data_IF_959202077185
#
_entry.id   IF_959202077185
#
_cell.length_a   1.000
_cell.length_b   1.000
_cell.length_c   1.000
_cell.angle_alpha   90.00
_cell.angle_beta   90.00
_cell.angle_gamma   90.00
#
_symmetry.space_group_name_H-M   'P 1'
#
loop_
_entity.id
_entity.type
_entity.pdbx_description
1 polymer ?
#
# COMPACT_ATOMS: atom_id res chain seq x y z
N UNK A 1 47.14 19.93 -26.72
CA UNK A 1 46.09 18.53 -27.49
C UNK A 1 45.70 18.42 -25.78
N UNK A 2 44.37 19.32 -25.60
CA UNK A 2 43.31 18.47 -26.11
C UNK A 2 42.17 17.68 -24.53
N UNK A 3 42.10 17.60 -23.09
CA UNK A 3 41.50 16.81 -22.42
C UNK A 3 40.51 15.60 -23.59
N UNK A 4 40.53 14.76 -23.29
CA UNK A 4 39.22 13.88 -23.45
C UNK A 4 38.87 12.86 -22.15
N UNK A 5 38.83 13.55 -21.86
CA UNK A 5 37.51 12.37 -20.29
C UNK A 5 36.23 12.77 -20.51
N UNK A 6 35.80 12.10 -21.53
CA UNK A 6 34.18 11.67 -21.85
C UNK A 6 33.61 10.62 -20.25
N UNK A 7 34.01 11.13 -19.44
CA UNK A 7 32.93 10.72 -18.69
C UNK A 7 31.09 10.92 -18.77
N UNK A 8 30.83 10.00 -19.47
CA UNK A 8 29.58 9.72 -19.81
C UNK A 8 28.62 9.99 -18.41
N UNK A 9 28.71 10.82 -17.73
CA UNK A 9 27.38 11.00 -16.48
C UNK A 9 26.08 10.93 -17.30
N UNK A 10 26.27 9.55 -17.54
CA UNK A 10 24.35 9.12 -17.87
C UNK A 10 23.73 9.61 -16.41
N UNK A 11 22.68 10.42 -16.07
CA UNK A 11 21.99 10.66 -15.06
C UNK A 11 21.27 9.90 -14.91
N UNK A 12 21.69 8.89 -13.76
CA UNK A 12 21.05 7.67 -13.26
C UNK A 12 19.66 8.05 -12.87
N UNK A 13 18.54 7.79 -13.62
CA UNK A 13 16.81 7.40 -13.48
C UNK A 13 17.10 7.24 -12.26
N UNK A 14 16.42 7.90 -11.08
CA UNK A 14 16.09 7.50 -9.33
C UNK A 14 15.14 6.51 -9.84
N UNK A 15 14.69 6.08 -10.69
CA UNK A 15 13.52 4.80 -10.88
C UNK A 15 13.85 3.51 -10.63
N UNK A 16 15.12 3.51 -10.08
CA UNK A 16 15.85 2.17 -9.40
C UNK A 16 15.03 1.62 -8.23
N UNK A 17 14.55 2.71 -7.41
CA UNK A 17 13.31 2.69 -6.52
C UNK A 17 12.50 1.41 -6.46
N UNK A 18 12.59 0.23 -6.54
CA UNK A 18 11.05 -0.92 -6.32
C UNK A 18 10.14 0.02 -5.97
N UNK A 19 9.02 0.78 -6.52
CA UNK A 19 7.90 0.76 -5.43
C UNK A 19 7.24 0.56 -4.16
N UNK A 20 7.11 1.07 -3.39
CA UNK A 20 6.91 1.05 -1.93
C UNK A 20 5.52 0.11 -2.07
N UNK A 21 5.46 -1.03 -0.88
CA UNK A 21 4.49 -1.93 -0.80
C UNK A 21 3.06 -1.44 -0.86
N UNK A 22 2.18 -1.25 -0.94
CA UNK A 22 0.80 -1.34 -0.63
C UNK A 22 0.39 -1.95 0.63
N UNK A 23 -0.39 -1.14 1.48
CA UNK A 23 -0.90 -1.56 2.77
C UNK A 23 -2.34 -1.18 3.09
N UNK A 24 -2.50 -1.71 3.72
CA UNK A 24 -3.86 -1.47 4.00
C UNK A 24 -4.20 -1.09 5.64
N UNK A 25 -4.88 0.30 5.47
CA UNK A 25 -5.57 1.13 7.00
C UNK A 25 -7.11 0.63 7.37
N UNK A 26 -7.05 -0.19 7.54
CA UNK A 26 -8.62 -0.70 8.00
C UNK A 26 -9.26 -0.51 9.75
N UNK A 27 -10.46 -0.24 9.32
CA UNK A 27 -11.38 0.71 10.49
C UNK A 27 -12.43 -0.31 10.67
N UNK A 28 -13.16 -0.32 11.42
CA UNK A 28 -13.97 -1.39 12.28
C UNK A 28 -14.78 -0.88 13.33
N UNK A 29 -16.09 -0.71 12.53
CA UNK A 29 -17.10 0.86 12.65
C UNK A 29 -18.42 -0.05 13.54
N UNK A 30 -18.48 0.25 14.74
CA UNK A 30 -19.72 -0.01 15.38
C UNK A 30 -21.17 -0.33 14.03
N UNK A 31 -21.87 -1.46 14.45
CA UNK A 31 -22.93 -2.06 13.54
C UNK A 31 -22.32 -2.91 12.68
N UNK A 32 -20.95 -2.95 12.90
CA UNK A 32 -20.41 -4.31 11.79
C UNK A 32 -19.86 -3.53 10.36
N UNK A 33 -19.61 -2.63 9.98
CA UNK A 33 -19.18 -1.87 9.13
C UNK A 33 -17.58 -1.93 8.82
N UNK A 34 -17.33 -1.58 7.77
CA UNK A 34 -15.49 -1.73 7.38
C UNK A 34 -15.77 -0.97 6.40
N UNK A 35 -14.01 0.04 6.73
CA UNK A 35 -13.80 0.83 5.59
C UNK A 35 -12.22 0.62 5.42
N UNK A 36 -12.16 -0.19 4.54
CA UNK A 36 -10.43 -0.08 4.05
C UNK A 36 -9.79 0.93 3.36
N UNK A 37 -8.86 1.57 3.93
CA UNK A 37 -7.65 2.08 3.11
C UNK A 37 -6.77 1.73 2.10
N UNK A 38 -6.48 1.36 1.12
CA UNK A 38 -4.95 1.40 0.51
C UNK A 38 -4.28 2.05 -0.02
N UNK A 39 -3.07 2.35 0.34
CA UNK A 39 -2.01 3.26 0.19
C UNK A 39 -0.87 2.84 0.34
N UNK A 40 0.18 3.29 0.33
CA UNK A 40 1.85 3.59 0.16
C UNK A 40 2.18 3.05 1.77
N UNK A 41 3.28 2.31 2.24
CA UNK A 41 3.23 1.74 3.60
C UNK A 41 3.68 3.40 4.38
N UNK A 42 4.42 4.49 4.18
CA UNK A 42 4.66 4.85 4.26
C UNK A 42 3.33 6.46 4.76
N UNK A 43 2.29 6.50 3.59
CA UNK A 43 1.46 7.22 3.89
C UNK A 43 0.69 6.05 4.89
N UNK A 44 0.15 5.00 5.40
CA UNK A 44 -0.37 3.95 6.13
C UNK A 44 0.06 4.60 7.41
N UNK A 45 1.36 4.31 7.91
CA UNK A 45 1.90 4.48 9.07
C UNK A 45 1.86 6.17 8.84
N UNK A 46 2.33 6.98 8.21
CA UNK A 46 1.57 8.41 8.53
C UNK A 46 0.67 8.53 8.95
N UNK A 47 -0.49 8.56 8.92
CA UNK A 47 -2.09 8.65 9.07
C UNK A 47 -2.37 7.82 10.20
N UNK A 48 -1.53 6.83 10.74
CA UNK A 48 -1.63 5.98 12.24
C UNK A 48 -0.95 6.81 13.19
N UNK A 49 0.15 7.38 12.64
CA UNK A 49 0.99 8.35 13.84
C UNK A 49 0.26 9.84 14.14
N UNK A 50 -0.22 10.14 13.33
CA UNK A 50 -1.45 11.15 12.95
C UNK A 50 -2.35 11.22 14.25
N UNK A 51 -3.15 9.81 13.96
CA UNK A 51 -4.21 9.40 14.42
C UNK A 51 -3.65 9.46 16.44
N UNK A 52 -2.74 9.23 16.50
CA UNK A 52 -2.31 8.63 17.72
C UNK A 52 -1.87 10.32 18.27
N UNK A 53 -0.85 10.92 17.59
CA UNK A 53 -0.85 12.04 17.77
C UNK A 53 -1.73 12.86 18.33
N UNK A 54 -2.92 13.36 17.24
CA UNK A 54 -3.82 14.07 17.79
C UNK A 54 -4.83 13.28 18.95
N UNK A 55 -5.08 12.28 18.95
CA UNK A 55 -5.05 11.49 20.58
C UNK A 55 -4.96 11.96 21.63
N UNK A 56 -3.97 12.19 21.58
CA UNK A 56 -2.87 12.43 22.90
C UNK A 56 -3.00 14.05 23.11
N UNK A 57 -2.95 14.83 21.84
CA UNK A 57 -2.73 16.64 21.67
C UNK A 57 -4.48 17.15 22.18
N UNK A 58 -5.26 16.81 22.14
CA UNK A 58 -6.34 17.25 21.96
C UNK A 58 -7.67 16.26 22.58
N UNK A 59 -7.22 15.10 22.94
CA UNK A 59 -8.10 13.83 23.89
C UNK A 59 -9.13 12.98 22.62
N UNK A 60 -10.10 12.26 22.83
CA UNK A 60 -10.51 11.63 21.86
C UNK A 60 -10.98 12.41 20.79
N UNK A 61 -10.47 11.84 19.70
CA UNK A 61 -10.46 12.50 18.12
C UNK A 61 -12.07 12.04 17.69
N UNK A 62 -12.73 13.16 17.43
CA UNK A 62 -14.49 12.79 16.38
C UNK A 62 -13.84 12.55 15.10
N UNK A 63 -13.10 13.37 14.38
CA UNK A 63 -13.26 12.94 12.74
C UNK A 63 -11.87 12.75 12.24
N UNK A 64 -11.63 11.71 11.79
CA UNK A 64 -10.40 11.64 11.26
C UNK A 64 -10.38 11.68 9.05
N UNK A 65 -9.49 12.26 9.12
CA UNK A 65 -9.45 12.56 7.44
C UNK A 65 -8.47 12.08 6.20
N UNK A 66 -9.33 11.25 5.51
CA UNK A 66 -8.36 10.92 4.57
C UNK A 66 -8.53 11.16 3.03
N UNK A 67 -7.88 10.97 2.33
CA UNK A 67 -8.44 11.23 1.06
C UNK A 67 -9.46 10.85 0.59
N UNK A 68 -10.23 10.00 0.50
CA UNK A 68 -11.58 9.14 0.37
C UNK A 68 -13.00 9.79 0.97
N UNK A 69 -12.14 10.90 1.98
CA UNK A 69 -13.44 11.18 3.35
C UNK A 69 -13.00 10.74 4.64
N UNK A 70 -14.13 11.50 5.18
CA UNK A 70 -13.77 11.98 6.54
C UNK A 70 -14.56 10.20 7.61
N UNK A 71 -13.63 9.96 8.52
CA UNK A 71 -14.51 8.30 9.29
C UNK A 71 -14.92 9.26 10.72
N UNK A 72 -16.03 8.94 11.21
CA UNK A 72 -16.28 9.66 12.91
C UNK A 72 -15.41 8.38 13.61
N UNK A 73 -14.70 8.78 13.82
CA UNK A 73 -13.81 7.92 15.18
C UNK A 73 -14.60 7.83 16.56
N UNK A 74 -15.58 8.16 16.96
CA UNK A 74 -16.14 7.78 17.94
C UNK A 74 -17.16 6.43 17.43
N UNK A 75 -17.25 6.49 16.30
CA UNK A 75 -17.98 5.07 15.88
C UNK A 75 -16.84 4.22 16.01
N UNK A 76 -15.53 4.04 15.61
CA UNK A 76 -14.63 3.35 15.09
C UNK A 76 -14.19 2.44 16.77
N UNK A 77 -14.46 1.25 16.38
CA UNK A 77 -13.95 -0.27 17.67
C UNK A 77 -12.76 -0.27 17.70
N UNK A 78 -12.28 -0.57 16.55
CA UNK A 78 -10.42 -0.77 16.14
C UNK A 78 -10.16 -0.54 14.99
N UNK A 79 -8.94 -0.01 15.12
CA UNK A 79 -7.75 0.25 13.91
C UNK A 79 -6.72 -0.94 13.60
N UNK A 80 -7.13 -1.14 12.36
CA UNK A 80 -5.50 -2.05 12.19
C UNK A 80 -4.64 -1.97 10.75
N UNK A 81 -3.74 -2.21 10.31
CA UNK A 81 -3.09 -2.21 9.13
C UNK A 81 -2.13 -3.25 9.31
N UNK A 82 -2.21 -3.62 8.00
CA UNK A 82 -1.74 -5.05 7.45
C UNK A 82 -0.82 -4.73 6.18
N UNK A 83 -0.19 -5.05 5.42
CA UNK A 83 0.23 -5.77 4.05
C UNK A 83 -0.41 -5.86 3.31
N UNK A 84 -0.97 -5.52 1.87
CA UNK A 84 -1.77 -5.73 1.05
C UNK A 84 -1.44 -6.73 0.26
N UNK A 85 -2.27 -8.21 0.33
CA UNK A 85 -1.82 -9.50 -0.22
C UNK A 85 -1.35 -9.33 -2.12
N UNK A 86 -0.46 -9.94 -2.30
CA UNK A 86 0.04 -9.68 -3.67
C UNK A 86 -1.51 -10.41 -4.24
N UNK A 87 -1.54 -9.96 -5.50
CA UNK A 87 -2.50 -10.45 -6.75
C UNK A 87 -2.20 -11.79 -6.89
N UNK A 88 -2.88 -12.45 -6.72
CA UNK A 88 -2.87 -14.11 -7.28
C UNK A 88 -2.69 -13.39 -8.73
N UNK A 89 -1.27 -14.53 -9.09
CA UNK A 89 -0.66 -14.99 -10.55
C UNK A 89 -1.73 -15.78 -11.14
N UNK A 90 -2.34 -15.55 -12.13
CA UNK A 90 -2.94 -16.71 -13.16
C UNK A 90 -2.25 -18.01 -12.98
N UNK A 91 -2.75 -19.04 -12.62
CA UNK A 91 -1.80 -20.48 -13.02
C UNK A 91 -2.20 -20.71 -14.37
N UNK A 92 -0.77 -20.94 -14.49
CA UNK A 92 -0.53 -21.78 -15.58
C UNK A 92 -1.29 -22.97 -16.47
N UNK A 93 -1.94 -22.30 -17.48
CA UNK A 93 -2.85 -23.13 -17.99
C UNK A 93 -2.08 -24.99 -18.05
N UNK A 94 -2.82 -25.91 -17.95
CA UNK A 94 -2.35 -27.21 -17.70
C UNK A 94 -1.27 -27.61 -18.84
N UNK A 95 -0.35 -28.05 -19.13
CA UNK A 95 0.30 -28.12 -20.91
C UNK A 95 -0.66 -29.14 -21.63
N UNK A 96 -1.36 -29.06 -22.12
CA UNK A 96 -1.74 -30.12 -23.51
C UNK A 96 -0.83 -31.15 -23.31
N UNK A 97 -1.12 -32.31 -22.63
CA UNK A 97 0.51 -33.41 -23.37
C UNK A 97 -0.58 -34.19 -24.63
N UNK A 98 0.20 -33.67 -25.55
CA UNK A 98 0.25 -34.05 -26.89
C UNK A 98 0.55 -35.59 -26.87
N UNK A 99 -0.71 -36.44 -26.30
CA UNK A 99 -0.88 -37.94 -26.79
C UNK A 99 -0.15 -37.92 -28.41
N UNK A 100 1.06 -38.91 -28.42
CA UNK A 100 1.20 -39.38 -29.72
C UNK A 100 0.33 -40.78 -29.50
N UNK A 101 0.00 -40.94 -30.61
CA UNK A 101 -0.25 -42.49 -30.78
C UNK A 101 0.33 -43.09 -31.68
N UNK A 102 0.81 -44.07 -30.80
CA UNK A 102 1.61 -45.04 -32.38
C UNK A 102 1.16 -45.58 -32.64
N UNK A 103 1.16 -45.69 -34.21
CA UNK A 103 0.32 -46.55 -34.98
C UNK A 103 1.06 -47.50 -35.46
#
# INVERSE_FOLDING_TARGET
MSDDITATDQPRDPAGRAPEPDWILKFSIKGGDIVEWIAAKSAVFGALEELKTQDRATGPLSWFFLPMGAINMGEVLFVTIRPRPPEPQPEPEPARRARFSLV
#
